data_IF_595487925074
#
_entry.id   IF_595487925074
#
_cell.length_a   1.000
_cell.length_b   1.000
_cell.length_c   1.000
_cell.angle_alpha   90.00
_cell.angle_beta   90.00
_cell.angle_gamma   90.00
#
_symmetry.space_group_name_H-M   'P 1'
#
loop_
_entity.id
_entity.type
_entity.pdbx_description
1 polymer ?
#
# COMPACT_ATOMS: atom_id res chain seq x y z
N UNK A 1 10.09 4.94 7.33
CA UNK A 1 9.27 3.52 7.55
C UNK A 1 10.04 2.94 9.07
N UNK A 2 9.56 2.10 10.03
CA UNK A 2 10.46 1.28 10.69
C UNK A 2 9.15 -0.02 10.98
N UNK A 3 9.81 -0.84 10.44
CA UNK A 3 8.78 -2.68 11.13
C UNK A 3 8.44 -2.19 12.48
N UNK A 4 7.12 -3.20 13.00
CA UNK A 4 7.29 -3.53 13.96
C UNK A 4 8.89 -4.49 15.07
N UNK A 5 9.24 -3.91 15.59
CA UNK A 5 10.49 -4.42 16.72
C UNK A 5 9.91 -6.05 17.30
N UNK A 6 8.56 -6.27 17.29
CA UNK A 6 7.84 -7.04 18.01
C UNK A 6 7.87 -8.59 16.89
N UNK A 7 7.97 -8.19 15.77
CA UNK A 7 8.03 -9.33 14.57
C UNK A 7 9.12 -8.74 13.94
N UNK A 8 10.02 -7.95 13.19
CA UNK A 8 10.89 -7.52 12.84
C UNK A 8 12.24 -7.49 13.54
N UNK A 9 13.13 -8.53 13.95
CA UNK A 9 14.15 -8.13 14.99
C UNK A 9 15.72 -7.48 14.11
N UNK A 10 15.42 -8.04 12.99
CA UNK A 10 16.65 -7.36 12.11
C UNK A 10 16.60 -5.79 11.76
N UNK A 11 17.05 -5.13 12.19
CA UNK A 11 17.26 -3.26 11.26
C UNK A 11 17.09 -3.56 10.09
N UNK A 12 16.33 -2.73 9.40
CA UNK A 12 16.42 -2.73 7.86
C UNK A 12 17.39 -1.57 7.02
N UNK A 13 17.40 -1.84 5.91
CA UNK A 13 18.73 -0.54 5.39
C UNK A 13 17.99 0.64 5.22
N UNK A 14 18.59 1.40 4.96
CA UNK A 14 17.62 2.86 4.46
C UNK A 14 17.12 2.08 2.85
N UNK A 15 17.32 1.61 1.95
CA UNK A 15 16.66 1.55 0.77
C UNK A 15 15.42 0.16 1.32
N UNK A 16 15.53 -0.69 2.09
CA UNK A 16 14.56 -1.11 2.49
C UNK A 16 13.39 -0.72 3.60
N UNK A 17 13.87 0.12 4.12
CA UNK A 17 12.58 1.19 4.61
C UNK A 17 11.97 1.85 3.55
N UNK A 18 13.00 2.52 2.82
CA UNK A 18 11.95 3.19 1.74
C UNK A 18 11.32 2.17 1.06
N UNK A 19 10.87 1.22 0.06
CA UNK A 19 10.62 0.03 0.27
C UNK A 19 9.68 -0.56 0.47
N UNK A 20 9.57 -0.90 1.78
CA UNK A 20 8.77 -0.71 2.71
C UNK A 20 7.50 0.37 3.16
N UNK A 21 8.43 1.90 2.92
CA UNK A 21 7.52 2.59 3.33
C UNK A 21 6.54 3.09 1.82
N UNK A 22 7.05 2.43 0.83
CA UNK A 22 6.38 2.51 -0.78
C UNK A 22 5.23 1.25 -0.62
N UNK A 23 5.40 0.07 -0.50
CA UNK A 23 4.24 -1.14 -0.12
C UNK A 23 3.64 -0.76 0.80
N UNK A 24 3.71 -0.16 1.98
CA UNK A 24 2.58 0.52 2.57
C UNK A 24 1.73 1.22 2.37
N UNK A 25 2.06 2.19 1.49
CA UNK A 25 1.85 3.36 0.89
C UNK A 25 0.48 2.54 -0.24
N UNK A 26 0.60 1.70 -0.70
CA UNK A 26 0.13 0.84 -1.52
C UNK A 26 -1.14 0.43 -1.15
N UNK A 27 -1.00 -0.14 -0.39
CA UNK A 27 -1.72 -1.34 0.71
C UNK A 27 -3.20 -0.41 1.23
N UNK A 28 -3.25 0.98 1.44
CA UNK A 28 -3.97 2.08 1.89
C UNK A 28 -4.83 2.17 0.78
N UNK A 29 -6.21 2.43 1.12
CA UNK A 29 -7.19 2.85 -0.57
C UNK A 29 -7.01 4.72 -0.43
N UNK A 30 -6.58 4.90 0.99
CA UNK A 30 -6.63 6.64 0.90
C UNK A 30 -4.86 6.70 1.14
N UNK A 31 -3.77 6.12 0.83
CA UNK A 31 -2.51 6.25 1.13
C UNK A 31 -2.13 7.47 0.33
N UNK A 32 -0.80 8.40 0.32
CA UNK A 32 -0.17 9.46 -0.09
C UNK A 32 -0.30 9.15 -2.01
N UNK A 33 -0.15 7.40 -2.40
CA UNK A 33 -0.40 7.54 -3.71
C UNK A 33 -1.39 7.36 -4.52
N UNK A 34 -2.61 6.96 -3.49
CA UNK A 34 -3.96 6.35 -3.86
C UNK A 34 -4.60 7.16 -5.12
N UNK A 35 -4.59 8.60 -4.80
CA UNK A 35 -5.63 9.47 -5.88
C UNK A 35 -4.41 10.12 -6.57
N UNK A 36 -3.50 9.87 -7.16
CA UNK A 36 -2.36 10.88 -8.12
C UNK A 36 -3.00 10.51 -9.55
N UNK A 37 -3.45 9.69 -9.96
CA UNK A 37 -4.31 9.21 -11.45
C UNK A 37 -6.02 10.28 -11.52
N UNK A 38 -6.18 10.93 -9.90
CA UNK A 38 -7.36 11.09 -9.83
C UNK A 38 -7.37 12.71 -9.75
N UNK A 39 -8.29 13.41 -10.31
CA UNK A 39 -8.24 15.30 -9.89
C UNK A 39 -9.78 15.35 -9.21
N UNK A 40 -9.51 16.13 -7.98
CA UNK A 40 -10.57 16.15 -7.25
C UNK A 40 -10.99 17.37 -6.84
N UNK A 41 -12.64 17.77 -6.83
CA UNK A 41 -13.27 19.09 -6.81
C UNK A 41 -12.71 19.89 -5.69
N UNK A 42 -12.81 20.88 -5.42
CA UNK A 42 -12.15 21.67 -4.17
C UNK A 42 -12.71 21.51 -3.09
N UNK A 43 -12.48 21.44 -2.18
CA UNK A 43 -13.10 21.99 -0.48
C UNK A 43 -14.17 22.28 -0.45
N UNK A 44 -15.64 21.79 0.31
CA UNK A 44 -16.59 22.83 0.26
C UNK A 44 -17.86 22.99 -0.92
N UNK A 45 -17.29 22.27 -2.01
CA UNK A 45 -18.02 21.75 -3.24
C UNK A 45 -18.69 20.20 -2.96
N UNK A 46 -19.47 20.05 -4.00
CA UNK A 46 -20.20 18.48 -4.36
C UNK A 46 -18.78 18.12 -4.80
N UNK A 47 -18.37 16.90 -4.16
CA UNK A 47 -17.56 15.32 -4.35
C UNK A 47 -18.26 15.32 -5.91
N UNK A 48 -16.86 15.88 -6.25
CA UNK A 48 -16.73 15.06 -7.65
C UNK A 48 -15.28 14.69 -7.79
N UNK A 49 -14.76 13.40 -8.54
CA UNK A 49 -13.65 13.31 -8.84
C UNK A 49 -13.63 12.73 -10.12
N UNK A 50 -12.60 13.00 -10.96
CA UNK A 50 -12.25 12.62 -12.74
C UNK A 50 -11.09 11.58 -13.05
N UNK A 51 -10.91 10.68 -13.34
CA UNK A 51 -9.58 10.00 -13.58
C UNK A 51 -9.17 10.47 -15.01
N UNK A 52 -8.05 10.53 -14.38
CA UNK A 52 -7.44 11.89 -16.10
C UNK A 52 -6.85 10.85 -17.16
N UNK A 53 -7.16 9.52 -16.96
CA UNK A 53 -6.89 8.64 -18.41
C UNK A 53 -7.89 8.46 -19.08
N UNK A 54 -8.99 7.73 -18.66
CA UNK A 54 -10.74 7.31 -18.96
C UNK A 54 -11.86 8.06 -19.10
N UNK A 55 -11.04 9.29 -18.24
CA UNK A 55 -11.96 10.49 -18.22
C UNK A 55 -13.06 10.07 -17.51
N UNK A 56 -13.11 9.02 -16.42
CA UNK A 56 -13.81 8.55 -15.80
C UNK A 56 -14.64 9.01 -14.76
N UNK A 57 -15.26 9.83 -14.62
CA UNK A 57 -16.34 10.86 -13.14
C UNK A 57 -17.13 9.63 -12.16
N UNK A 58 -16.42 10.01 -11.01
CA UNK A 58 -17.74 10.00 -10.14
C UNK A 58 -17.68 10.78 -9.12
N UNK A 59 -18.64 10.74 -8.73
CA UNK A 59 -19.67 11.34 -7.60
C UNK A 59 -19.19 10.75 -6.35
N UNK A 60 -18.91 9.94 -5.49
CA UNK A 60 -18.92 9.63 -4.39
C UNK A 60 -17.61 9.18 -3.84
N UNK A 61 -17.00 9.90 -2.65
CA UNK A 61 -15.73 9.12 -1.81
C UNK A 61 -15.37 8.05 -2.26
N UNK A 62 -16.90 6.63 -1.60
CA UNK A 62 -16.67 5.59 -1.43
C UNK A 62 -16.11 4.84 -2.99
N UNK A 63 -16.75 5.29 -3.81
CA UNK A 63 -16.14 4.97 -5.39
C UNK A 63 -15.48 5.02 -5.83
N UNK A 64 -14.30 6.14 -5.12
CA UNK A 64 -13.25 6.86 -5.21
C UNK A 64 -11.95 5.61 -4.62
N UNK A 65 -12.76 5.21 -3.23
CA UNK A 65 -11.73 4.20 -2.47
C UNK A 65 -11.56 2.48 -3.10
N UNK A 66 -12.77 2.02 -3.96
CA UNK A 66 -13.00 1.44 -4.62
C UNK A 66 -12.56 1.08 -5.80
N UNK A 67 -12.20 2.11 -6.47
CA UNK A 67 -11.77 2.27 -7.95
C UNK A 67 -10.24 2.55 -7.61
N UNK A 68 -9.62 2.80 -6.71
CA UNK A 68 -8.29 2.54 -6.34
C UNK A 68 -7.47 1.72 -6.06
N UNK A 69 -6.36 1.04 -7.41
CA UNK A 69 -5.77 -0.18 -7.40
C UNK A 69 -4.72 0.02 -6.00
N UNK A 70 -5.07 -1.07 -5.49
CA UNK A 70 -4.57 -1.30 -3.47
C UNK A 70 -3.20 -2.44 -4.45
N UNK A 71 -2.23 -1.90 -5.23
CA UNK A 71 -1.02 -2.54 -5.77
C UNK A 71 0.23 -2.29 -5.77
N UNK A 72 1.31 -2.67 -5.76
CA UNK A 72 2.32 -2.56 -5.44
C UNK A 72 3.10 -3.56 -6.54
N UNK A 73 4.39 -2.69 -7.51
CA UNK A 73 5.20 -3.58 -8.00
C UNK A 73 6.87 -2.96 -7.35
N UNK A 74 7.67 -4.12 -6.60
CA UNK A 74 8.76 -3.81 -6.13
C UNK A 74 9.67 -4.76 -6.95
N UNK A 75 10.13 -3.87 -8.06
CA UNK A 75 11.45 -3.98 -9.51
C UNK A 75 12.65 -3.80 -8.55
N UNK A 76 13.11 -3.34 -7.96
CA UNK A 76 14.27 -3.49 -7.42
C UNK A 76 15.08 -4.42 -8.14
N UNK A 77 16.54 -4.19 -7.89
CA UNK A 77 17.38 -5.36 -7.98
C UNK A 77 18.16 -6.17 -7.58
N UNK A 78 18.33 -7.28 -8.24
CA UNK A 78 18.24 -8.44 -7.07
C UNK A 78 19.69 -8.45 -6.15
N UNK A 79 19.62 -8.94 -5.34
CA UNK A 79 20.87 -8.82 -3.92
C UNK A 79 20.00 -7.64 -3.00
N UNK A 80 18.98 -6.91 -3.39
CA UNK A 80 18.66 -5.70 -2.46
C UNK A 80 17.88 -6.37 -1.15
N UNK A 81 17.44 -7.11 -0.81
CA UNK A 81 16.54 -8.05 0.20
C UNK A 81 14.95 -8.10 0.03
N UNK A 82 14.52 -8.08 -1.09
CA UNK A 82 12.82 -8.34 -1.44
C UNK A 82 12.35 -8.84 -0.89
N UNK A 83 12.80 -10.34 -0.61
CA UNK A 83 12.19 -10.73 0.56
C UNK A 83 12.00 -10.62 2.07
N UNK A 84 13.04 -9.40 2.58
CA UNK A 84 12.95 -8.98 3.93
C UNK A 84 12.34 -7.97 3.85
N UNK A 85 12.49 -7.41 2.66
CA UNK A 85 10.97 -6.07 2.42
C UNK A 85 9.37 -6.63 2.60
N UNK A 86 9.41 -7.73 1.64
CA UNK A 86 8.28 -8.84 1.62
C UNK A 86 7.61 -9.18 2.96
N UNK A 87 8.86 -9.48 3.35
CA UNK A 87 8.03 -10.14 5.31
C UNK A 87 8.11 -8.70 6.39
N UNK A 88 8.88 -7.75 5.90
CA UNK A 88 8.38 -6.87 6.75
C UNK A 88 7.61 -5.98 6.48
N UNK A 89 6.63 -5.92 5.24
CA UNK A 89 5.38 -5.76 4.94
C UNK A 89 4.24 -6.47 5.43
N UNK A 90 4.52 -7.90 5.52
CA UNK A 90 3.55 -9.11 6.21
C UNK A 90 3.43 -8.25 7.55
N UNK A 91 4.68 -8.29 8.21
CA UNK A 91 4.50 -7.80 9.59
C UNK A 91 4.19 -6.47 10.36
N UNK A 92 4.53 -5.88 9.39
CA UNK A 92 3.53 -4.43 9.53
C UNK A 92 1.98 -4.53 9.39
N UNK A 93 1.59 -5.27 8.56
CA UNK A 93 0.50 -5.30 7.91
C UNK A 93 -0.66 -5.63 9.13
N UNK A 94 0.21 -7.28 9.73
CA UNK A 94 -0.50 -7.81 11.05
C UNK A 94 -0.45 -6.78 12.34
N UNK A 95 0.22 -6.12 12.28
CA UNK A 95 0.67 -5.28 13.47
C UNK A 95 -0.86 -4.12 13.37
N UNK A 96 -1.09 -3.56 12.35
CA UNK A 96 -2.17 -3.26 11.74
C UNK A 96 -3.17 -4.08 12.05
N UNK A 97 -3.69 -5.17 12.17
CA UNK A 97 -4.76 -6.13 12.47
C UNK A 97 -5.11 -5.87 14.00
N UNK A 98 -4.01 -5.76 14.64
CA UNK A 98 -4.01 -6.00 15.96
C UNK A 98 -5.28 -4.60 16.31
N UNK A 99 -4.57 -3.71 15.59
CA UNK A 99 -5.49 -2.65 16.23
C UNK A 99 -6.63 -2.60 15.52
N UNK A 100 -6.88 -2.72 13.85
CA UNK A 100 -8.25 -3.10 13.59
C UNK A 100 -8.68 -4.58 13.17
N UNK A 101 -9.23 -5.24 13.91
CA UNK A 101 -10.06 -6.83 13.97
C UNK A 101 -10.62 -6.81 12.80
N UNK A 102 -11.27 -5.97 12.37
CA UNK A 102 -12.06 -6.23 10.97
C UNK A 102 -11.20 -6.67 9.68
N UNK A 103 -10.34 -6.82 9.44
CA UNK A 103 -9.68 -6.82 8.76
C UNK A 103 -8.50 -8.05 8.10
N UNK A 104 -8.48 -9.05 8.62
CA UNK A 104 -8.16 -10.15 8.82
C UNK A 104 -8.12 -10.94 7.31
N UNK A 105 -7.00 -10.26 6.86
CA UNK A 105 -6.77 -11.34 5.22
C UNK A 105 -5.36 -12.01 5.11
N UNK A 106 -5.60 -13.02 5.04
CA UNK A 106 -4.38 -13.82 4.66
C UNK A 106 -3.59 -13.92 3.64
N UNK A 107 -2.07 -13.99 4.37
CA UNK A 107 -1.28 -13.46 2.80
C UNK A 107 -0.64 -14.68 2.39
N UNK A 108 -0.82 -14.86 1.05
CA UNK A 108 -0.22 -15.98 0.37
C UNK A 108 1.16 -15.57 -0.15
N UNK A 109 2.19 -16.33 -0.20
CA UNK A 109 3.60 -16.26 -0.63
C UNK A 109 3.62 -17.33 -1.90
N UNK A 110 3.58 -16.95 -3.04
CA UNK A 110 4.06 -17.84 -4.22
C UNK A 110 5.47 -17.69 -4.68
N UNK A 111 6.29 -18.93 -4.62
CA UNK A 111 7.32 -18.61 -5.25
C UNK A 111 7.65 -19.55 -6.06
N UNK A 112 8.67 -19.83 -7.36
CA UNK A 112 9.19 -21.37 -8.09
C UNK A 112 9.26 -21.93 -6.51
N UNK A 113 10.00 -23.36 -7.33
CA UNK A 113 10.57 -24.28 -6.87
C UNK A 113 11.96 -24.02 -6.90
N UNK A 114 12.89 -24.42 -6.12
CA UNK A 114 14.22 -24.00 -6.28
C UNK A 114 14.94 -25.25 -6.73
#
# INVERSE_FOLDING_TARGET
MTPPHSMIQNPLLPHQKTGLAFLCDREIPNGPSAHKLWATSPPGSTFIARNIIPNKVISSFESLLTNTPLRGLLADDMGLGKTIQAIALIGTSKERLITNPHCSTPTIIICPLA
#
